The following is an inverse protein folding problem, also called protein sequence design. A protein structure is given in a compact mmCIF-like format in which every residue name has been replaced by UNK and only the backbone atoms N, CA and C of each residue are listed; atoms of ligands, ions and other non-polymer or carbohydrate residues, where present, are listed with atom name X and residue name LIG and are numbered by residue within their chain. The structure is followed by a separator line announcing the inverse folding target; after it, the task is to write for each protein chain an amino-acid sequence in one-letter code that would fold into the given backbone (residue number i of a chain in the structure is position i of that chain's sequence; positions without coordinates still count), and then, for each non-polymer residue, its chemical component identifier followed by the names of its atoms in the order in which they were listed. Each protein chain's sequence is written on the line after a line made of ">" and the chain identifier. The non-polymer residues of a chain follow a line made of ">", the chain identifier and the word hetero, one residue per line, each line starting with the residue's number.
data_IF_724120558105
#
_entry.id   IF_724120558105
#
_cell.length_a   1.000
_cell.length_b   1.000
_cell.length_c   1.000
_cell.angle_alpha   90.00
_cell.angle_beta   90.00
_cell.angle_gamma   90.00
#
_symmetry.space_group_name_H-M   'P 1'
#
loop_
_entity.id
_entity.type
_entity.pdbx_description
1 polymer ?
#
# COMPACT_ATOMS: atom_id res chain seq x y z
N UNK A 1 -43.12 -4.82 60.46
CA UNK A 1 -41.86 -5.52 59.61
C UNK A 1 -42.38 -5.48 58.51
N UNK A 2 -42.10 -4.39 57.59
CA UNK A 2 -40.50 -3.53 57.11
C UNK A 2 -39.94 -4.30 56.20
N UNK A 3 -39.18 -4.04 54.99
CA UNK A 3 -38.13 -3.90 54.30
C UNK A 3 -38.72 -3.37 53.34
N UNK A 4 -37.74 -1.82 53.24
CA UNK A 4 -38.31 -0.85 52.18
C UNK A 4 -37.10 -1.26 51.04
N UNK A 5 -37.56 -1.26 49.70
CA UNK A 5 -36.72 -0.94 48.54
C UNK A 5 -36.16 -0.01 48.24
N UNK A 6 -34.44 0.59 48.62
CA UNK A 6 -33.62 1.60 48.06
C UNK A 6 -33.30 0.72 46.75
N UNK A 7 -33.73 1.95 46.10
CA UNK A 7 -33.35 1.83 44.62
C UNK A 7 -31.91 3.03 45.16
N UNK A 8 -30.92 2.63 44.60
CA UNK A 8 -29.34 3.63 43.99
C UNK A 8 -29.75 4.09 42.79
N UNK A 9 -30.00 5.96 42.43
CA UNK A 9 -29.74 6.08 41.63
C UNK A 9 -28.01 6.67 41.85
N UNK A 10 -27.61 6.06 40.74
CA UNK A 10 -26.02 6.57 39.90
C UNK A 10 -26.33 7.66 39.54
N UNK A 11 -25.75 8.76 40.03
CA UNK A 11 -25.54 10.18 39.18
C UNK A 11 -24.51 10.59 38.38
N UNK A 12 -24.29 10.40 37.19
CA UNK A 12 -23.44 10.86 35.85
C UNK A 12 -22.72 11.89 36.75
N UNK A 13 -21.17 11.21 36.15
CA UNK A 13 -20.37 12.05 36.24
C UNK A 13 -19.85 12.95 35.18
N UNK A 14 -19.81 14.63 35.29
CA UNK A 14 -19.30 15.12 33.97
C UNK A 14 -18.22 14.86 33.44
N UNK A 15 -18.45 15.05 32.07
CA UNK A 15 -16.98 14.82 31.27
C UNK A 15 -16.92 16.31 31.09
N UNK A 16 -15.07 16.59 31.51
CA UNK A 16 -14.54 17.70 30.83
C UNK A 16 -14.41 17.75 29.28
N UNK A 17 -14.43 19.04 28.52
CA UNK A 17 -13.90 18.65 27.56
C UNK A 17 -12.67 18.90 26.85
N UNK A 18 -12.02 18.46 26.33
CA UNK A 18 -10.49 18.33 25.54
C UNK A 18 -10.59 19.81 24.84
N UNK A 19 -9.69 20.47 25.20
CA UNK A 19 -8.83 21.97 24.62
C UNK A 19 -8.57 21.54 23.35
N UNK A 20 -9.35 22.16 21.63
CA UNK A 20 -8.49 22.11 20.89
C UNK A 20 -7.49 23.07 20.94
N UNK A 21 -6.40 22.52 20.63
CA UNK A 21 -5.09 23.15 20.17
C UNK A 21 -5.63 23.59 18.76
N UNK A 22 -5.02 24.96 18.52
CA UNK A 22 -5.45 25.50 17.01
C UNK A 22 -3.82 25.32 16.28
N UNK A 23 -3.61 24.36 14.71
CA UNK A 23 -2.61 25.14 14.41
C UNK A 23 -2.55 25.58 13.57
N UNK A 24 -2.07 27.02 13.75
CA UNK A 24 -2.40 27.81 12.61
C UNK A 24 -1.56 27.68 11.31
N UNK A 25 -2.31 27.45 10.21
CA UNK A 25 -1.37 27.09 9.12
C UNK A 25 -0.47 28.62 8.41
N UNK A 26 0.45 29.01 8.73
CA UNK A 26 1.22 30.00 7.87
C UNK A 26 0.93 29.97 6.12
N UNK A 27 -0.05 30.56 5.48
CA UNK A 27 0.17 30.82 4.10
C UNK A 27 1.16 31.99 3.64
N UNK A 28 2.20 31.83 3.39
CA UNK A 28 2.93 32.36 2.45
C UNK A 28 2.62 32.62 0.47
N UNK A 29 2.09 33.97 0.46
CA UNK A 29 2.05 34.13 -1.09
C UNK A 29 3.00 34.93 -1.71
N UNK A 30 2.97 34.65 -3.03
CA UNK A 30 3.33 35.71 -4.11
C UNK A 30 4.71 36.17 -4.29
N UNK A 31 5.60 35.58 -5.63
CA UNK A 31 5.67 36.93 -6.67
C UNK A 31 5.32 36.36 -7.83
N UNK A 32 4.95 37.03 -8.56
CA UNK A 32 4.76 36.90 -10.07
C UNK A 32 6.26 37.73 -10.81
N UNK A 33 5.98 37.50 -12.39
CA UNK A 33 6.44 38.13 -13.24
C UNK A 33 7.84 38.31 -13.91
N UNK A 34 7.79 38.36 -15.11
CA UNK A 34 9.02 37.96 -15.76
C UNK A 34 9.12 37.88 -17.16
N UNK A 35 7.89 38.50 -18.61
CA UNK A 35 8.11 38.38 -19.67
C UNK A 35 9.01 38.94 -20.86
N UNK A 36 9.58 38.46 -21.48
CA UNK A 36 10.25 39.26 -22.51
C UNK A 36 11.33 38.33 -23.23
N UNK A 37 11.12 39.06 -24.89
CA UNK A 37 10.89 39.17 -26.03
C UNK A 37 11.61 38.90 -26.89
N UNK A 38 10.96 38.45 -28.44
CA UNK A 38 11.56 38.23 -29.55
C UNK A 38 12.50 38.98 -30.23
N UNK A 39 13.44 38.25 -30.73
CA UNK A 39 14.75 38.72 -31.39
C UNK A 39 15.22 37.94 -32.50
N UNK A 40 14.83 38.23 -33.82
CA UNK A 40 14.78 37.64 -35.13
C UNK A 40 16.79 38.08 -35.55
N UNK A 41 16.99 36.96 -36.31
CA UNK A 41 18.20 37.19 -36.43
C UNK A 41 18.69 36.50 -37.40
N UNK A 42 18.71 36.76 -38.97
CA UNK A 42 19.34 35.53 -39.91
C UNK A 42 20.33 35.97 -40.49
N UNK A 43 21.28 34.56 -40.61
CA UNK A 43 21.84 34.13 -41.61
C UNK A 43 23.07 33.30 -41.30
N UNK A 44 23.63 32.63 -42.61
CA UNK A 44 24.08 30.95 -42.58
C UNK A 44 25.71 31.31 -42.95
N UNK A 45 26.37 30.01 -42.13
CA UNK A 45 27.60 29.28 -43.27
C UNK A 45 28.18 28.29 -42.86
N UNK A 46 27.96 27.15 -43.22
CA UNK A 46 28.65 25.63 -43.34
C UNK A 46 29.88 25.22 -43.67
N UNK A 47 29.76 24.31 -42.86
CA UNK A 47 31.26 23.35 -43.36
C UNK A 47 31.41 22.48 -42.35
N UNK A 48 32.48 21.38 -42.60
CA UNK A 48 31.77 20.30 -43.22
C UNK A 48 31.89 18.49 -42.43
N UNK A 49 31.55 17.44 -43.15
CA UNK A 49 30.68 16.82 -42.46
C UNK A 49 31.68 15.84 -41.87
N UNK A 50 30.78 14.71 -40.67
CA UNK A 50 31.60 13.96 -40.22
C UNK A 50 30.40 12.85 -40.41
N UNK A 51 30.80 11.61 -40.69
CA UNK A 51 30.19 10.51 -41.14
C UNK A 51 29.31 9.77 -39.85
N UNK A 52 28.47 10.08 -39.21
CA UNK A 52 27.75 9.48 -37.78
C UNK A 52 27.20 8.32 -38.96
N UNK A 53 27.32 6.69 -38.57
CA UNK A 53 27.09 5.51 -38.30
C UNK A 53 25.84 5.44 -37.45
N UNK A 54 24.68 4.55 -38.42
CA UNK A 54 23.29 4.69 -37.61
C UNK A 54 24.29 3.80 -36.07
N UNK A 55 24.00 4.63 -35.60
CA UNK A 55 24.17 4.02 -33.93
C UNK A 55 22.57 3.52 -33.42
N UNK A 56 22.70 1.87 -33.95
CA UNK A 56 21.62 1.12 -33.58
C UNK A 56 20.86 1.39 -32.26
N UNK A 57 19.90 2.13 -32.13
CA UNK A 57 19.23 2.44 -30.96
C UNK A 57 18.64 0.98 -30.35
N UNK A 58 19.71 0.00 -30.05
CA UNK A 58 19.57 -0.96 -29.22
C UNK A 58 17.57 -0.65 -28.16
N UNK A 59 16.61 -0.85 -29.01
CA UNK A 59 15.72 -0.60 -27.92
C UNK A 59 15.93 -1.83 -26.89
N UNK A 60 16.54 -1.59 -25.91
CA UNK A 60 16.25 -1.85 -24.31
C UNK A 60 14.83 -1.95 -23.83
N UNK A 61 14.20 -2.52 -23.96
CA UNK A 61 12.32 -2.87 -23.46
C UNK A 61 12.62 -2.34 -22.59
N UNK A 62 12.78 -1.14 -22.70
CA UNK A 62 11.97 -0.27 -21.33
C UNK A 62 10.82 -1.54 -20.89
N UNK A 63 10.69 -2.30 -19.88
CA UNK A 63 9.83 -2.40 -19.05
C UNK A 63 8.26 -1.90 -19.17
N UNK A 64 7.25 -2.14 -19.71
CA UNK A 64 6.10 -1.59 -19.64
C UNK A 64 5.59 -1.44 -18.50
N UNK A 65 6.15 -2.40 -17.20
CA UNK A 65 5.82 -2.37 -15.88
C UNK A 65 6.82 -1.16 -15.43
N UNK A 66 6.25 -0.18 -14.77
CA UNK A 66 6.73 1.28 -13.89
C UNK A 66 7.63 0.78 -12.88
N UNK A 67 8.23 1.82 -12.67
CA UNK A 67 9.53 1.49 -11.25
C UNK A 67 8.62 1.04 -10.40
N UNK A 68 9.61 0.35 -9.67
CA UNK A 68 9.08 -0.75 -8.24
C UNK A 68 8.36 0.57 -7.73
N UNK A 69 7.30 -0.12 -6.48
CA UNK A 69 6.90 1.18 -5.61
C UNK A 69 7.86 1.62 -4.74
N UNK A 70 8.61 0.84 -4.42
CA UNK A 70 9.53 1.07 -3.11
C UNK A 70 10.90 1.55 -3.36
N UNK A 71 11.00 1.93 -4.69
CA UNK A 71 12.17 2.35 -5.29
C UNK A 71 12.63 4.07 -4.85
N UNK A 72 11.87 4.53 -4.30
CA UNK A 72 11.79 5.78 -3.76
C UNK A 72 11.31 5.76 -2.26
N UNK A 73 11.38 4.75 -1.75
CA UNK A 73 11.33 5.34 -0.20
C UNK A 73 12.82 4.57 -0.04
N UNK A 74 12.79 4.88 1.84
CA UNK A 74 14.05 4.35 2.59
C UNK A 74 14.47 2.91 2.36
N UNK A 75 15.69 2.85 1.66
CA UNK A 75 16.20 1.32 1.76
C UNK A 75 16.52 0.74 2.89
N UNK A 76 15.81 -0.60 3.13
CA UNK A 76 15.84 -1.24 3.93
C UNK A 76 15.91 -2.55 3.75
N UNK A 77 16.85 -3.19 5.28
CA UNK A 77 16.90 -4.49 4.42
C UNK A 77 15.46 -6.17 4.34
N UNK A 78 15.84 -6.49 3.11
CA UNK A 78 15.20 -8.09 3.35
C UNK A 78 15.04 -8.78 4.17
N UNK A 79 13.78 -9.57 4.13
CA UNK A 79 13.75 -10.72 5.13
C UNK A 79 12.71 -11.89 4.26
N UNK A 80 12.62 -13.03 4.58
CA UNK A 80 11.96 -13.97 4.39
C UNK A 80 10.59 -13.90 3.94
N UNK A 81 10.03 -14.06 3.24
CA UNK A 81 8.31 -14.29 2.69
C UNK A 81 8.22 -15.42 2.03
N UNK A 82 6.85 -16.24 2.62
CA UNK A 82 6.75 -17.30 1.23
C UNK A 82 5.25 -17.50 1.89
N UNK A 83 4.65 -17.69 0.69
CA UNK A 83 3.14 -18.52 0.48
C UNK A 83 3.12 -19.77 0.38
N UNK A 84 1.92 -20.75 0.60
CA UNK A 84 1.16 -21.73 0.06
C UNK A 84 0.60 -21.54 -0.94
N UNK A 85 0.31 -20.54 -1.44
CA UNK A 85 -1.13 -19.90 -2.29
C UNK A 85 -0.49 -18.92 -3.38
N UNK A 86 0.61 -18.30 -3.08
CA UNK A 86 1.10 -16.82 -4.07
C UNK A 86 2.95 -17.76 -4.26
N UNK A 87 3.42 -17.41 -5.39
CA UNK A 87 4.77 -17.52 -5.45
C UNK A 87 4.96 -16.12 -6.72
N UNK A 88 6.62 -15.92 -5.60
CA UNK A 88 6.77 -14.63 -6.64
C UNK A 88 7.59 -14.98 -8.22
N UNK A 89 7.04 -13.67 -8.86
CA UNK A 89 6.91 -14.00 -10.57
C UNK A 89 6.36 -14.80 -10.92
N UNK A 90 5.05 -15.64 -10.22
CA UNK A 90 4.14 -16.45 -10.61
C UNK A 90 2.70 -15.38 -10.77
N UNK A 91 1.67 -15.35 -11.74
CA UNK A 91 0.26 -14.81 -10.98
C UNK A 91 -0.15 -15.11 -10.35
N UNK A 92 -1.29 -14.29 -9.81
CA UNK A 92 -2.05 -14.67 -9.16
C UNK A 92 -2.89 -16.12 -9.47
N UNK A 93 -3.26 -17.09 -8.18
CA UNK A 93 -4.17 -18.06 -8.86
C UNK A 93 -5.68 -17.14 -8.65
N UNK A 94 -6.62 -18.07 -9.50
CA UNK A 94 -7.80 -17.03 -9.13
C UNK A 94 -8.71 -17.33 -7.93
N UNK A 95 -8.61 -17.92 -6.86
CA UNK A 95 -9.47 -17.31 -5.55
C UNK A 95 -8.59 -15.89 -4.79
N UNK A 96 -7.59 -16.09 -5.02
CA UNK A 96 -7.15 -14.41 -5.10
C UNK A 96 -6.92 -13.63 -5.95
N UNK A 97 -8.06 -13.64 -6.88
CA UNK A 97 -8.42 -12.62 -7.73
C UNK A 97 -10.04 -12.19 -7.24
N UNK A 98 -10.39 -11.12 -7.95
CA UNK A 98 -11.45 -10.10 -6.98
C UNK A 98 -12.92 -11.14 -7.32
N UNK A 99 -13.79 -10.64 -6.48
CA UNK A 99 -15.08 -11.39 -6.67
C UNK A 99 -15.71 -10.19 -6.98
N UNK A 100 -15.49 -9.23 -5.90
CA UNK A 100 -16.09 -8.27 -5.71
C UNK A 100 -16.21 -7.40 -7.10
N UNK A 101 -15.44 -7.14 -8.16
CA UNK A 101 -14.90 -6.80 -9.44
C UNK A 101 -14.82 -7.38 -10.65
N UNK A 102 -16.21 -8.77 -9.99
CA UNK A 102 -16.57 -9.61 -10.73
C UNK A 102 -15.59 -10.34 -12.27
N UNK A 103 -13.98 -10.86 -11.70
CA UNK A 103 -13.04 -11.10 -12.40
C UNK A 103 -13.79 -12.35 -12.25
N UNK A 104 -13.65 -13.31 -13.38
CA UNK A 104 -14.03 -14.64 -14.02
C UNK A 104 -13.41 -15.35 -12.57
N UNK A 105 -14.35 -16.54 -11.56
CA UNK A 105 -12.92 -17.42 -11.21
C UNK A 105 -12.82 -16.50 -9.84
N UNK A 106 -12.60 -15.34 -9.39
CA UNK A 106 -12.25 -14.54 -8.78
C UNK A 106 -13.07 -14.74 -7.10
N UNK A 107 -12.21 -15.53 -6.00
CA UNK A 107 -12.93 -15.10 -5.00
C UNK A 107 -12.54 -14.55 -3.73
N UNK A 108 -11.49 -13.33 -4.09
CA UNK A 108 -11.17 -12.77 -3.24
C UNK A 108 -10.82 -12.88 -1.83
N UNK A 109 -10.11 -14.37 -1.77
CA UNK A 109 -9.50 -14.81 -1.00
C UNK A 109 -8.11 -14.59 -0.70
N UNK A 110 -8.04 -14.03 0.75
CA UNK A 110 -6.47 -13.40 0.92
C UNK A 110 -5.51 -14.51 1.06
N UNK A 111 -4.58 -14.57 0.10
CA UNK A 111 -3.23 -15.38 0.38
C UNK A 111 -2.80 -15.83 1.44
N UNK A 112 -2.53 -16.98 2.13
CA UNK A 112 -1.58 -17.86 3.02
C UNK A 112 -0.33 -17.02 3.19
N UNK A 113 -0.16 -16.19 4.21
CA UNK A 113 1.65 -16.35 4.57
C UNK A 113 2.32 -16.26 5.38
N UNK A 114 3.35 -16.70 4.99
CA UNK A 114 4.59 -16.86 6.15
C UNK A 114 5.92 -16.35 6.34
N UNK A 115 6.51 -15.71 7.19
CA UNK A 115 7.97 -14.82 6.98
C UNK A 115 8.79 -14.82 8.50
N UNK A 116 9.88 -14.95 7.97
CA UNK A 116 11.51 -15.24 9.05
C UNK A 116 12.35 -14.12 8.43
N UNK A 117 13.22 -14.44 9.70
CA UNK A 117 14.51 -13.77 9.59
C UNK A 117 14.24 -12.18 9.58
N UNK A 118 13.64 -11.48 10.17
CA UNK A 118 13.27 -9.93 10.33
C UNK A 118 14.36 -9.40 11.42
N UNK A 119 14.17 -8.52 11.63
CA UNK A 119 15.33 -7.89 12.71
C UNK A 119 15.07 -8.48 13.93
N UNK A 120 15.99 -8.58 14.91
CA UNK A 120 15.25 -8.61 16.40
C UNK A 120 14.44 -7.45 17.10
N UNK A 121 14.36 -6.68 16.35
CA UNK A 121 13.93 -5.56 17.03
C UNK A 121 12.95 -5.05 16.59
N UNK A 122 12.09 -6.40 15.83
CA UNK A 122 11.00 -5.90 15.42
C UNK A 122 9.51 -6.27 16.68
N UNK A 123 8.65 -5.02 16.61
CA UNK A 123 7.67 -4.95 17.65
C UNK A 123 6.36 -5.77 16.86
N UNK A 124 6.06 -5.29 16.04
CA UNK A 124 4.75 -5.14 14.89
C UNK A 124 5.22 -5.62 13.42
N UNK A 125 3.89 -5.91 12.80
CA UNK A 125 4.04 -6.21 11.34
C UNK A 125 3.02 -5.29 11.13
N UNK A 126 3.17 -5.13 9.23
CA UNK A 126 2.28 -4.44 8.19
C UNK A 126 2.30 -5.34 6.88
N UNK A 127 1.00 -6.18 6.59
CA UNK A 127 0.64 -6.91 5.76
C UNK A 127 0.17 -5.85 4.65
N UNK A 128 0.40 -5.92 3.35
CA UNK A 128 -0.36 -5.63 2.38
C UNK A 128 0.08 -5.39 0.97
N UNK A 129 -1.32 -5.38 0.29
CA UNK A 129 -0.90 -5.96 -1.51
C UNK A 129 -1.17 -4.36 -1.70
N UNK A 130 -0.74 -4.21 -2.78
CA UNK A 130 -0.37 -2.63 -3.82
C UNK A 130 -0.81 -2.65 -5.32
N UNK A 131 -0.82 -2.21 -6.03
CA UNK A 131 -1.36 -2.39 -7.24
C UNK A 131 -0.90 -1.18 -7.93
N UNK A 132 0.71 -0.80 -8.31
CA UNK A 132 1.34 0.30 -9.20
C UNK A 132 0.54 0.43 -10.59
N UNK A 133 0.16 0.13 -11.32
CA UNK A 133 -0.33 -0.02 -12.42
C UNK A 133 -1.74 0.55 -12.03
N UNK A 134 -2.65 0.07 -11.68
CA UNK A 134 -3.88 0.60 -11.23
C UNK A 134 -3.98 1.90 -11.80
N UNK A 135 -4.92 2.22 -12.85
CA UNK A 135 -4.89 3.65 -13.68
C UNK A 135 -5.56 4.72 -12.64
N UNK A 136 -5.09 4.90 -11.25
CA UNK A 136 -5.73 5.78 -10.53
C UNK A 136 -5.19 7.12 -10.03
N UNK A 137 -3.67 7.30 -10.12
CA UNK A 137 -2.83 8.24 -10.39
C UNK A 137 -1.75 8.00 -8.92
N UNK A 138 -2.64 7.04 -8.13
CA UNK A 138 -1.89 6.56 -6.91
C UNK A 138 -1.83 5.00 -6.87
N UNK A 139 -2.05 4.75 -7.92
CA UNK A 139 -2.46 3.01 -7.65
C UNK A 139 -3.54 2.54 -7.26
N UNK A 140 -3.70 1.14 -6.32
CA UNK A 140 -4.93 0.71 -5.73
C UNK A 140 -4.46 -0.16 -4.56
N UNK A 141 -4.78 0.34 -3.23
CA UNK A 141 -4.33 -0.64 -2.35
C UNK A 141 -5.43 -1.85 -2.17
N UNK A 142 -4.93 -3.20 -2.32
CA UNK A 142 -5.91 -4.26 -2.39
C UNK A 142 -6.25 -4.73 -0.63
N UNK A 143 -5.02 -4.45 -0.16
CA UNK A 143 -5.31 -4.74 1.64
C UNK A 143 -4.57 -3.63 2.54
N UNK A 144 -4.62 -3.95 3.30
CA UNK A 144 -3.61 -3.49 4.46
C UNK A 144 -4.09 -3.48 5.95
N UNK A 145 -3.23 -4.47 6.60
CA UNK A 145 -3.40 -5.12 7.65
C UNK A 145 -2.36 -4.34 9.09
N UNK A 146 -2.32 -3.52 9.81
CA UNK A 146 -1.35 -2.73 11.03
C UNK A 146 -1.76 -3.80 12.11
N UNK A 147 -0.58 -3.33 12.97
CA UNK A 147 -0.83 -3.72 14.19
C UNK A 147 -0.49 -5.65 14.40
N UNK A 148 -0.02 -6.18 13.31
CA UNK A 148 0.22 -7.34 13.48
C UNK A 148 0.95 -7.27 14.76
N UNK A 149 0.59 -8.09 15.70
CA UNK A 149 2.04 -8.68 16.76
C UNK A 149 2.97 -9.43 16.32
N UNK A 150 4.62 -8.74 17.02
CA UNK A 150 5.79 -9.28 16.50
C UNK A 150 5.95 -10.76 16.48
N UNK A 151 4.99 -11.50 17.40
CA UNK A 151 4.93 -12.90 17.88
C UNK A 151 4.29 -14.03 16.48
N UNK A 152 3.37 -13.37 15.77
CA UNK A 152 2.58 -13.62 14.47
C UNK A 152 3.32 -13.75 13.43
N UNK A 153 4.01 -14.96 12.69
CA UNK A 153 4.51 -14.67 11.37
C UNK A 153 4.43 -15.46 10.64
N UNK A 154 2.96 -15.81 10.91
CA UNK A 154 1.75 -16.40 9.65
C UNK A 154 0.80 -15.68 9.52
N UNK A 155 -0.01 -15.60 8.62
CA UNK A 155 -1.19 -15.40 8.20
C UNK A 155 -2.00 -16.56 7.54
N UNK A 156 -2.95 -17.12 7.75
CA UNK A 156 -4.36 -18.21 7.47
C UNK A 156 -3.95 -17.68 5.67
N UNK A 157 -5.16 -18.91 4.92
CA UNK A 157 -5.44 -18.30 3.67
C UNK A 157 -6.82 -17.83 4.47
N UNK A 158 -7.26 -16.49 3.60
CA UNK A 158 -8.52 -16.03 4.05
C UNK A 158 -8.43 -15.50 5.37
N UNK A 159 -7.20 -14.99 6.02
CA UNK A 159 -7.27 -13.89 7.07
C UNK A 159 -7.54 -12.57 6.56
N UNK A 160 -7.84 -12.04 5.46
CA UNK A 160 -8.31 -11.05 4.68
C UNK A 160 -9.57 -10.53 5.23
N UNK A 161 -10.50 -11.87 5.54
CA UNK A 161 -12.12 -12.25 5.13
C UNK A 161 -12.61 -11.03 5.84
N UNK A 162 -14.08 -10.43 5.44
CA UNK A 162 -14.70 -9.24 6.56
C UNK A 162 -14.93 -9.74 7.84
N UNK A 163 -14.82 -8.81 8.71
CA UNK A 163 -14.49 -9.46 10.20
C UNK A 163 -14.18 -10.72 10.38
N UNK A 164 -12.73 -10.56 9.91
CA UNK A 164 -11.80 -11.96 9.97
C UNK A 164 -11.64 -12.38 11.13
N UNK A 165 -11.79 -13.37 11.58
CA UNK A 165 -11.68 -14.08 13.72
C UNK A 165 -9.95 -14.75 13.36
N UNK A 166 -9.35 -14.64 12.32
CA UNK A 166 -8.12 -15.47 12.15
C UNK A 166 -6.77 -14.61 12.34
N UNK A 167 -6.98 -13.05 12.30
CA UNK A 167 -6.04 -11.83 12.60
C UNK A 167 -6.19 -12.36 13.54
N UNK A 168 -4.53 -12.28 14.23
CA UNK A 168 -4.34 -12.30 15.65
C UNK A 168 -4.72 -10.88 16.07
N UNK A 169 -4.94 -11.18 17.93
CA UNK A 169 -5.71 -9.81 18.60
C UNK A 169 -4.44 -8.75 18.67
N UNK A 170 -4.97 -7.26 18.61
CA UNK A 170 -4.47 -6.20 18.22
C UNK A 170 -4.94 -6.07 16.84
N UNK A 171 -4.45 -6.80 16.02
CA UNK A 171 -4.22 -6.32 13.85
C UNK A 171 -5.39 -5.70 14.00
N UNK A 172 -5.39 -4.69 12.91
CA UNK A 172 -6.05 -3.54 12.52
C UNK A 172 -6.60 -3.85 10.64
N UNK A 173 -7.07 -4.54 10.35
CA UNK A 173 -7.72 -3.82 8.68
C UNK A 173 -8.52 -2.73 8.64
N UNK A 174 -7.20 -2.09 7.89
CA UNK A 174 -8.12 -0.80 7.23
C UNK A 174 -8.95 -0.90 5.99
N UNK A 175 -9.47 -0.06 5.95
CA UNK A 175 -10.35 0.33 4.57
C UNK A 175 -8.99 0.19 3.16
N UNK A 176 -9.61 -0.29 2.41
CA UNK A 176 -8.59 -0.22 1.09
C UNK A 176 -9.44 0.88 0.33
N UNK A 177 -8.53 0.92 -1.17
CA UNK A 177 -9.13 1.56 -1.64
C UNK A 177 -10.44 1.33 -2.55
N UNK A 178 -10.88 -0.08 -2.43
CA UNK A 178 -12.64 -0.19 -2.76
C UNK A 178 -13.49 0.61 -1.77
N UNK A 179 -12.59 1.03 -0.01
CA UNK A 179 -13.61 1.20 0.60
C UNK A 179 -13.87 0.18 1.75
N UNK A 180 -13.45 -1.14 1.56
CA UNK A 180 -13.77 -2.31 2.32
C UNK A 180 -12.76 -2.66 3.39
N UNK A 181 -13.45 -3.21 4.76
CA UNK A 181 -12.48 -3.67 5.84
C UNK A 181 -12.24 -5.26 5.23
N UNK A 182 -11.78 -5.70 4.28
CA UNK A 182 -11.27 -6.94 3.66
C UNK A 182 -10.11 -7.02 2.54
N UNK A 183 -9.92 -8.29 2.40
CA UNK A 183 -8.83 -7.73 1.56
C UNK A 183 -9.77 -8.47 -0.24
N UNK A 184 -9.26 -6.92 -1.34
CA UNK A 184 -9.77 -7.40 -1.84
C UNK A 184 -8.93 -7.57 -3.54
N UNK A 185 -9.24 -8.96 -4.00
CA UNK A 185 -8.41 -9.38 -4.91
C UNK A 185 -8.20 -8.50 -6.75
N UNK A 186 -6.94 -9.11 -7.04
CA UNK A 186 -6.62 -8.68 -8.23
C UNK A 186 -7.61 -8.37 -9.53
N UNK A 187 -7.89 -7.31 -9.94
CA UNK A 187 -9.07 -7.19 -10.73
C UNK A 187 -8.00 -5.87 -11.73
N UNK A 188 -7.11 -6.76 -12.84
CA UNK A 188 -6.65 -5.24 -13.94
C UNK A 188 -7.90 -5.17 -15.06
N UNK A 189 -8.44 -3.90 -15.28
CA UNK A 189 -8.76 -3.68 -16.28
C UNK A 189 -8.85 -4.92 -17.87
N UNK A 190 -9.29 -5.24 -18.29
CA UNK A 190 -9.71 -5.34 -19.78
C UNK A 190 -8.95 -4.79 -20.94
N UNK A 191 -7.72 -5.01 -21.13
CA UNK A 191 -6.57 -4.23 -22.53
C UNK A 191 -5.65 -3.35 -21.09
N UNK A 192 -5.35 -3.50 -20.13
CA UNK A 192 -4.71 -2.36 -19.32
C UNK A 192 -2.86 -3.12 -19.13
N UNK A 193 -3.03 -4.83 -19.79
CA UNK A 193 -1.65 -5.19 -20.01
C UNK A 193 -1.50 -6.17 -18.51
N UNK A 194 -0.39 -6.30 -18.10
CA UNK A 194 -0.07 -6.84 -16.71
C UNK A 194 0.32 -5.66 -15.72
N UNK A 195 -0.33 -6.11 -14.55
CA UNK A 195 -0.53 -5.78 -13.55
C UNK A 195 0.21 -6.75 -12.29
N UNK A 196 1.41 -5.65 -11.44
CA UNK A 196 1.96 -6.16 -10.58
C UNK A 196 1.38 -6.19 -9.62
N UNK A 197 1.45 -7.26 -8.74
CA UNK A 197 0.25 -7.03 -7.16
C UNK A 197 1.70 -7.13 -6.15
N UNK A 198 1.74 -6.44 -5.53
CA UNK A 198 2.96 -6.32 -4.54
C UNK A 198 2.37 -6.70 -3.26
N UNK A 199 2.76 -8.54 -2.37
CA UNK A 199 2.38 -8.69 -1.57
C UNK A 199 3.23 -8.60 -0.27
N UNK A 200 3.52 -7.52 0.48
CA UNK A 200 4.58 -6.93 1.39
C UNK A 200 3.92 -7.54 2.77
N UNK A 201 5.05 -7.76 3.25
CA UNK A 201 5.23 -8.06 5.29
C UNK A 201 6.05 -7.01 5.60
N UNK A 202 6.29 -5.83 6.33
CA UNK A 202 6.78 -4.70 6.62
C UNK A 202 7.25 -4.97 8.04
N UNK A 203 8.62 -4.71 8.48
CA UNK A 203 8.26 -4.93 9.71
C UNK A 203 9.06 -4.11 10.55
N UNK A 204 8.11 -3.65 11.63
CA UNK A 204 8.58 -2.00 12.55
C UNK A 204 8.51 -2.56 13.76
N UNK A 205 9.37 -1.24 14.73
CA UNK A 205 10.28 -1.16 15.84
C UNK A 205 9.24 -0.50 16.85
N UNK A 206 7.98 -0.06 16.54
CA UNK A 206 7.04 -0.07 17.38
C UNK A 206 6.20 -1.50 17.57
N UNK A 207 5.10 -1.57 18.52
CA UNK A 207 4.03 -2.51 19.19
C UNK A 207 2.95 -2.06 17.88
N UNK A 208 2.45 -0.68 18.14
CA UNK A 208 1.50 -0.40 17.83
C UNK A 208 1.75 1.25 17.00
N UNK A 209 1.18 0.97 15.93
CA UNK A 209 1.15 2.37 14.92
C UNK A 209 0.14 3.41 15.65
N UNK A 210 -0.95 3.37 16.96
CA UNK A 210 -1.52 4.51 17.21
C UNK A 210 -2.52 4.97 15.99
N UNK A 211 -2.98 4.22 14.58
CA UNK A 211 -3.65 4.71 13.60
C UNK A 211 -5.48 4.37 13.90
N UNK A 212 -6.23 5.66 14.12
CA UNK A 212 -7.32 4.70 13.74
C UNK A 212 -7.89 3.84 12.67
N UNK A 213 -8.82 2.81 13.12
CA UNK A 213 -9.58 2.09 11.87
C UNK A 213 -9.75 2.91 10.54
N UNK A 214 -9.77 3.97 10.75
CA UNK A 214 -10.39 4.98 9.36
C UNK A 214 -8.91 5.27 8.98
N UNK A 215 -7.77 5.59 8.82
CA UNK A 215 -6.73 5.45 8.60
C UNK A 215 -6.47 4.75 7.21
N UNK A 216 -6.17 5.75 6.27
CA UNK A 216 -5.94 5.49 4.72
C UNK A 216 -4.78 4.49 4.62
N UNK A 217 -4.83 3.58 3.33
CA UNK A 217 -3.74 3.02 3.34
C UNK A 217 -2.37 4.23 3.47
N UNK A 218 -2.41 5.19 2.51
CA UNK A 218 -1.60 6.03 2.18
C UNK A 218 -1.12 7.07 3.32
N UNK A 219 -2.28 7.54 4.21
CA UNK A 219 -1.80 7.69 5.55
C UNK A 219 -0.86 6.87 6.53
N UNK A 220 -1.17 5.46 6.32
CA UNK A 220 -0.39 4.29 7.03
C UNK A 220 0.88 4.21 6.69
N UNK A 221 1.35 4.10 5.69
CA UNK A 221 2.51 4.07 4.57
C UNK A 221 3.21 5.64 5.67
N UNK A 222 2.59 6.45 5.23
CA UNK A 222 3.64 7.62 5.70
C UNK A 222 4.02 7.86 7.44
N UNK A 223 3.30 7.05 8.08
CA UNK A 223 3.32 6.95 9.94
C UNK A 223 4.02 5.67 9.79
N UNK A 224 4.36 4.91 8.87
CA UNK A 224 5.33 3.55 9.62
C UNK A 224 6.35 4.23 9.07
N UNK A 225 6.63 4.89 7.85
CA UNK A 225 7.68 5.26 7.41
C UNK A 225 8.92 5.22 8.19
N UNK A 226 9.12 5.92 9.41
CA UNK A 226 10.46 6.04 10.35
C UNK A 226 10.10 5.08 11.17
N UNK A 227 9.44 4.20 11.18
CA UNK A 227 9.18 2.93 12.14
C UNK A 227 9.54 1.62 11.80
N UNK A 228 10.44 1.67 10.04
CA UNK A 228 10.33 0.39 9.11
C UNK A 228 12.05 0.17 9.20
N UNK A 229 11.65 -1.37 9.89
CA UNK A 229 13.07 -2.13 10.06
C UNK A 229 13.41 -2.54 8.81
N UNK A 230 12.50 -3.16 7.86
CA UNK A 230 12.83 -4.61 7.37
C UNK A 230 11.63 -4.41 6.03
N UNK A 231 11.27 -5.13 5.16
CA UNK A 231 9.96 -5.71 4.43
C UNK A 231 10.64 -6.61 3.46
N UNK A 232 9.94 -7.50 3.32
CA UNK A 232 9.68 -8.07 2.36
C UNK A 232 8.47 -9.02 1.38
N UNK A 233 8.50 -9.09 0.35
CA UNK A 233 7.94 -8.71 -0.76
C UNK A 233 7.82 -9.92 -2.10
N UNK A 234 6.52 -10.28 -2.43
CA UNK A 234 6.14 -11.36 -3.47
C UNK A 234 5.08 -10.43 -4.48
N UNK A 235 6.42 -10.51 -5.38
CA UNK A 235 5.15 -9.58 -7.11
C UNK A 235 5.00 -10.43 -7.48
N UNK A 236 3.60 -10.99 -7.73
CA UNK A 236 2.53 -11.58 -8.51
C UNK A 236 2.21 -10.89 -10.03
N UNK A 237 2.72 -11.00 -11.23
CA UNK A 237 2.82 -10.28 -12.61
C UNK A 237 1.12 -11.13 -13.11
N UNK A 238 0.29 -10.12 -12.96
CA UNK A 238 -0.75 -10.93 -13.56
C UNK A 238 -1.74 -10.07 -14.33
N UNK A 239 -2.16 -10.96 -15.74
CA UNK A 239 -2.84 -9.93 -16.43
C UNK A 239 -3.85 -10.09 -16.67
N UNK A 240 -4.11 -8.38 -17.21
CA UNK A 240 -5.95 -8.05 -17.36
C UNK A 240 -6.70 -9.20 -18.50
N UNK A 241 -7.29 -9.46 -18.72
CA UNK A 241 -8.39 -10.15 -19.92
C UNK A 241 -8.45 -9.88 -21.12
N UNK A 242 -8.27 -10.57 -21.95
CA UNK A 242 -8.08 -9.88 -23.58
C UNK A 242 -6.89 -9.04 -23.91
N UNK A 243 -5.94 -9.22 -23.22
CA UNK A 243 -4.80 -8.50 -23.28
C UNK A 243 -3.41 -9.63 -24.82
#
# INVERSE_FOLDING_TARGET
>A
MDTEQTRILAHPRPVRPFARAAVGIALIAAVTAGAAACGTGTTAAAAPGSSAAPVGLSSSQTSLRGPDPYAYLPKVPAFRLTSTTVRNGQPLPAAQLSKMFKVPGGQDISPQLTWSGFPKATKSFVVSMYDPQAPTGSGFWHWVVIDIPATTTSLLLDAGAPSSRTLPPGAVQLADDAGVHQYVGGAPPAGSGTHDYYITVTALDVSATGLPSTASPAYAGFAIGPHTLARATIVCPTRASGS
#
